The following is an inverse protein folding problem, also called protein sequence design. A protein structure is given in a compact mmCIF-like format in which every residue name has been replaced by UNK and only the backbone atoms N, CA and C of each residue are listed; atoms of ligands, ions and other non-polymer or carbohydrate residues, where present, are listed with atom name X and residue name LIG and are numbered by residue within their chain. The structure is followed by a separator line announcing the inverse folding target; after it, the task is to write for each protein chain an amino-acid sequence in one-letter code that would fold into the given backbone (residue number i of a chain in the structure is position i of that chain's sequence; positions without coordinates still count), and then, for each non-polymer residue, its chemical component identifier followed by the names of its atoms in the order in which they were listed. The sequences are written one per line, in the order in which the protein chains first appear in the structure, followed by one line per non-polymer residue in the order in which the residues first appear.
data_IF_351835387402
#
_entry.id   IF_351835387402
#
_cell.length_a   1.000
_cell.length_b   1.000
_cell.length_c   1.000
_cell.angle_alpha   90.00
_cell.angle_beta   90.00
_cell.angle_gamma   90.00
#
_symmetry.space_group_name_H-M   'P 1'
#
loop_
_entity.id
_entity.type
_entity.pdbx_description
1 polymer ?
#
# COMPACT_ATOMS: atom_id res chain seq x y z
N UNK A 1 -13.65 15.25 12.96
CA UNK A 1 -13.68 13.38 12.36
C UNK A 1 -11.89 13.57 11.41
N UNK A 2 -12.03 11.87 11.89
CA UNK A 2 -10.66 11.58 11.02
C UNK A 2 -11.15 11.53 9.90
N UNK A 3 -9.58 11.52 8.91
CA UNK A 3 -9.99 11.54 7.50
C UNK A 3 -9.76 9.76 7.54
N UNK A 4 -10.69 8.37 7.00
CA UNK A 4 -9.94 7.60 6.76
C UNK A 4 -8.37 7.61 6.09
N UNK A 5 -7.71 5.97 6.28
CA UNK A 5 -6.77 6.54 5.88
C UNK A 5 -6.98 5.70 4.07
N UNK A 6 -6.00 5.88 3.09
CA UNK A 6 -5.82 5.94 1.98
C UNK A 6 -5.03 4.49 1.79
N UNK A 7 -5.05 3.68 1.23
CA UNK A 7 -4.12 2.21 1.45
C UNK A 7 -3.58 2.42 -0.43
N UNK A 8 -2.44 2.34 -0.55
CA UNK A 8 -1.51 2.73 -1.70
C UNK A 8 -0.90 1.02 -2.12
N UNK A 9 -1.10 0.83 -2.96
CA UNK A 9 -0.21 -0.37 -3.60
C UNK A 9 1.02 -0.34 -4.49
N UNK A 10 2.24 -0.45 -4.52
CA UNK A 10 2.89 -0.26 -5.30
C UNK A 10 3.51 -1.36 -5.87
N UNK A 11 3.30 -1.79 -7.00
CA UNK A 11 4.67 -3.17 -7.17
C UNK A 11 4.44 -3.29 -8.87
N UNK A 12 5.78 -3.84 -8.84
CA UNK A 12 5.75 -4.06 -10.24
C UNK A 12 4.66 -5.34 -11.25
N UNK A 13 4.92 -5.06 -12.36
CA UNK A 13 3.70 -5.35 -13.53
C UNK A 13 2.50 -5.51 -13.20
N UNK A 14 1.78 -6.26 -13.10
CA UNK A 14 -0.16 -6.25 -13.08
C UNK A 14 -0.38 -6.53 -11.59
N UNK A 15 0.71 -6.99 -10.79
CA UNK A 15 0.16 -7.26 -9.20
C UNK A 15 0.00 -6.28 -8.72
N UNK A 16 -0.35 -5.00 -8.31
CA UNK A 16 -0.88 -4.36 -7.67
C UNK A 16 -2.65 -4.00 -8.04
N UNK A 17 -2.92 -4.12 -9.01
CA UNK A 17 -4.09 -4.18 -9.41
C UNK A 17 -4.73 -5.71 -9.14
N UNK A 18 -3.90 -6.97 -9.23
CA UNK A 18 -4.82 -7.68 -8.91
C UNK A 18 -4.93 -7.52 -7.70
N UNK A 19 -3.65 -7.97 -6.72
CA UNK A 19 -3.77 -7.63 -5.09
C UNK A 19 -4.96 -6.79 -5.23
N UNK A 20 -5.23 -5.55 -5.39
CA UNK A 20 -6.20 -4.60 -5.02
C UNK A 20 -7.85 -5.11 -5.22
N UNK A 21 -7.83 -5.83 -6.42
CA UNK A 21 -9.31 -6.49 -6.94
C UNK A 21 -9.64 -7.94 -6.27
N UNK A 22 -8.43 -8.62 -5.69
CA UNK A 22 -8.98 -9.54 -4.71
C UNK A 22 -8.96 -8.96 -3.37
N UNK A 23 -8.21 -8.20 -2.94
CA UNK A 23 -8.97 -7.70 -1.65
C UNK A 23 -10.21 -7.37 -1.49
N UNK A 24 -10.25 -6.34 -2.53
CA UNK A 24 -12.11 -5.67 -2.98
C UNK A 24 -12.84 -6.98 -2.67
N UNK A 25 -12.71 -8.40 -3.75
CA UNK A 25 -13.88 -9.43 -3.82
C UNK A 25 -13.91 -9.76 -2.42
N UNK A 26 -12.64 -9.98 -1.21
CA UNK A 26 -12.66 -10.62 0.16
C UNK A 26 -13.86 -9.56 0.87
N UNK A 27 -13.14 -8.45 0.96
CA UNK A 27 -13.59 -7.39 1.81
C UNK A 27 -15.18 -6.95 1.29
N UNK A 28 -15.58 -7.06 0.17
CA UNK A 28 -16.85 -6.51 -0.25
C UNK A 28 -16.57 -5.01 -0.42
N UNK A 29 -15.79 -4.45 0.18
CA UNK A 29 -15.39 -2.74 0.05
C UNK A 29 -14.58 -2.06 -1.20
N UNK A 30 -14.92 -1.47 -1.37
CA UNK A 30 -14.26 -0.89 -2.58
C UNK A 30 -13.92 0.47 -2.66
N UNK A 31 -12.48 0.87 -3.15
CA UNK A 31 -12.46 2.43 -3.16
C UNK A 31 -11.00 2.97 -1.88
N UNK A 32 -10.85 1.83 -1.02
CA UNK A 32 -9.46 1.83 0.00
C UNK A 32 -8.52 1.88 -0.59
N UNK A 33 -8.31 1.24 -1.48
CA UNK A 33 -6.87 0.67 -1.97
C UNK A 33 -6.88 1.57 -3.60
N UNK A 34 -5.66 1.75 -3.84
CA UNK A 34 -5.47 2.35 -4.84
C UNK A 34 -4.54 1.72 -5.57
N UNK A 35 -4.01 0.98 -6.74
CA UNK A 35 -3.32 0.30 -7.40
C UNK A 35 -2.62 1.09 -8.02
N UNK A 36 -0.75 1.18 -8.21
CA UNK A 36 0.55 1.99 -8.94
C UNK A 36 0.96 0.88 -9.14
N UNK A 37 1.17 0.60 -10.52
CA UNK A 37 2.61 -0.17 -11.66
C UNK A 37 3.72 1.00 -11.83
N UNK A 38 4.76 0.41 -11.64
CA UNK A 38 6.11 0.97 -12.82
C UNK A 38 6.06 0.40 -14.01
N UNK A 39 4.78 -0.17 -14.75
CA UNK A 39 4.87 -0.68 -16.31
C UNK A 39 4.77 0.53 -17.01
N UNK A 40 5.78 0.91 -18.07
CA UNK A 40 6.03 1.68 -19.28
C UNK A 40 6.32 3.37 -18.51
N UNK A 41 6.97 3.37 -17.47
CA UNK A 41 7.66 4.14 -16.53
C UNK A 41 8.82 4.48 -16.62
N UNK A 42 9.69 5.57 -16.60
CA UNK A 42 10.96 5.61 -15.41
C UNK A 42 10.45 6.07 -14.31
N UNK A 43 12.14 6.56 -13.65
CA UNK A 43 12.15 6.56 -12.13
C UNK A 43 11.03 7.93 -12.12
N UNK A 44 11.05 8.76 -12.28
CA UNK A 44 10.59 10.28 -12.52
C UNK A 44 9.29 9.96 -12.26
N UNK A 45 8.35 9.35 -13.48
CA UNK A 45 6.94 8.94 -13.61
C UNK A 45 6.43 8.23 -12.64
N UNK A 46 7.51 6.88 -12.25
CA UNK A 46 7.05 6.23 -11.06
C UNK A 46 6.88 6.79 -9.96
N UNK A 47 7.65 7.97 -9.76
CA UNK A 47 7.43 9.00 -8.08
C UNK A 47 6.61 9.71 -8.54
N UNK A 48 6.12 10.46 -9.22
CA UNK A 48 4.95 11.13 -9.89
C UNK A 48 3.39 10.12 -9.55
N UNK A 49 3.42 9.03 -9.84
CA UNK A 49 2.56 8.22 -10.11
C UNK A 49 2.36 7.97 -8.20
N UNK A 50 3.17 7.41 -7.61
CA UNK A 50 3.00 7.35 -6.03
C UNK A 50 2.41 8.41 -5.78
N UNK A 51 2.91 10.15 -5.79
CA UNK A 51 2.83 11.13 -5.40
C UNK A 51 0.91 11.56 -5.66
N UNK A 52 0.75 11.06 -6.80
CA UNK A 52 -0.76 11.48 -7.61
C UNK A 52 -1.53 10.22 -6.28
N UNK A 53 -0.87 9.09 -6.00
CA UNK A 53 -1.94 7.98 -5.84
C UNK A 53 -2.59 8.63 -4.11
N UNK A 54 -1.19 9.39 -3.32
CA UNK A 54 -1.63 9.60 -2.45
C UNK A 54 -2.34 10.85 -2.07
N UNK A 55 -1.97 11.75 -3.06
CA UNK A 55 -2.78 12.67 -3.17
C UNK A 55 -3.01 13.69 -1.64
N UNK A 56 -1.98 13.85 -0.92
CA UNK A 56 -2.26 14.64 0.50
C UNK A 56 -2.75 13.90 1.37
N UNK A 57 -3.66 12.27 0.84
CA UNK A 57 -4.06 12.02 2.30
C UNK A 57 -3.43 11.50 3.55
N UNK A 58 -3.56 10.93 4.49
CA UNK A 58 -3.22 9.94 5.62
C UNK A 58 -3.13 8.92 4.31
N UNK A 59 -2.12 8.09 4.43
CA UNK A 59 -2.05 7.34 4.08
C UNK A 59 -0.98 5.82 4.76
N UNK A 60 -1.28 4.75 3.97
CA UNK A 60 0.02 3.36 4.24
C UNK A 60 0.07 2.67 2.90
N UNK A 61 1.43 2.76 2.69
CA UNK A 61 2.04 2.16 1.28
C UNK A 61 2.62 1.07 1.05
N UNK A 62 1.62 0.25 0.59
CA UNK A 62 2.29 -1.08 0.54
C UNK A 62 2.59 -1.10 -0.58
N UNK A 63 4.22 -2.31 -0.57
CA UNK A 63 5.20 -2.42 -1.42
C UNK A 63 5.71 -3.86 -1.81
N UNK A 64 5.84 -4.45 -2.84
CA UNK A 64 5.93 -5.62 -3.30
C UNK A 64 7.42 -6.39 -2.57
N UNK A 65 8.12 -5.37 -2.33
CA UNK A 65 9.44 -6.06 -2.26
C UNK A 65 10.45 -5.17 -1.05
N UNK A 66 11.21 -5.42 -0.39
CA UNK A 66 11.70 -4.83 0.34
C UNK A 66 13.17 -3.78 -0.90
N UNK A 67 13.14 -4.57 -1.43
CA UNK A 67 14.14 -3.41 -1.98
C UNK A 67 13.95 -3.40 -3.82
N UNK A 68 14.58 -2.22 -4.58
CA UNK A 68 13.97 -2.30 -5.92
C UNK A 68 13.84 -1.38 -5.99
N UNK A 69 12.58 -0.90 -7.63
CA UNK A 69 12.38 0.72 -8.08
C UNK A 69 11.52 0.84 -7.14
N UNK A 70 9.78 0.15 -7.20
CA UNK A 70 9.31 0.20 -6.21
C UNK A 70 9.21 1.24 -5.17
N UNK A 71 9.98 0.21 -4.24
CA UNK A 71 10.47 0.88 -2.85
C UNK A 71 11.28 2.10 -2.87
N UNK A 72 12.51 2.32 -3.72
CA UNK A 72 13.20 3.20 -3.98
C UNK A 72 12.27 4.80 -4.41
N UNK A 73 11.46 4.75 -5.32
CA UNK A 73 10.48 6.17 -5.56
C UNK A 73 9.56 6.41 -4.39
N UNK A 74 8.87 5.40 -3.63
CA UNK A 74 8.35 6.06 -2.54
C UNK A 74 9.12 6.36 -1.28
N UNK A 75 10.06 5.99 -1.42
CA UNK A 75 10.93 6.45 0.23
C UNK A 75 11.51 7.77 -0.55
N UNK A 76 11.94 7.85 -1.32
CA UNK A 76 12.44 9.06 -1.87
C UNK A 76 11.51 10.14 -2.17
N UNK A 77 9.95 10.28 -2.58
CA UNK A 77 8.76 10.95 -2.33
C UNK A 77 8.51 11.31 -1.20
N UNK A 78 8.14 9.94 -0.28
CA UNK A 78 6.79 10.32 0.60
C UNK A 78 8.15 10.28 2.13
N UNK A 79 9.32 9.59 2.41
CA UNK A 79 9.83 9.87 3.53
C UNK A 79 9.45 10.97 4.12
N UNK A 80 9.48 12.13 4.00
CA UNK A 80 9.32 13.43 4.64
C UNK A 80 7.59 13.51 5.29
N UNK A 81 7.12 12.51 4.50
CA UNK A 81 5.89 12.65 4.98
C UNK A 81 4.86 12.12 6.32
N UNK A 82 4.98 13.37 7.23
CA UNK A 82 4.46 12.61 8.80
C UNK A 82 3.50 11.63 8.58
N UNK A 83 1.95 11.53 7.40
CA UNK A 83 0.78 11.14 7.77
C UNK A 83 0.53 9.76 7.04
N UNK A 84 2.14 9.15 6.18
CA UNK A 84 2.45 8.01 5.60
C UNK A 84 3.24 7.18 6.21
N UNK A 85 2.82 5.75 5.70
CA UNK A 85 3.75 5.03 6.73
C UNK A 85 4.07 3.98 5.47
N UNK A 86 4.78 3.60 5.27
CA UNK A 86 5.65 2.15 4.31
C UNK A 86 5.46 1.09 4.65
N UNK A 87 5.09 0.02 4.01
CA UNK A 87 5.17 -0.96 4.33
C UNK A 87 5.36 -2.27 3.18
N UNK A 88 6.43 -3.00 3.83
CA UNK A 88 7.27 -3.86 2.24
C UNK A 88 6.64 -4.99 2.39
N UNK A 89 7.38 -6.15 1.44
CA UNK A 89 6.66 -7.37 1.09
C UNK A 89 4.98 -7.85 1.01
N UNK A 90 3.97 -6.56 0.70
CA UNK A 90 2.82 -6.78 0.61
C UNK A 90 2.29 -8.12 0.24
N UNK A 91 1.37 -8.85 0.57
CA UNK A 91 0.33 -9.59 0.39
C UNK A 91 -0.63 -9.57 0.71
N UNK A 92 -2.11 -10.20 0.17
CA UNK A 92 -3.35 -10.00 0.54
C UNK A 92 -3.80 -9.84 1.86
N UNK A 93 -3.12 -10.61 2.57
CA UNK A 93 -3.65 -11.04 3.80
C UNK A 93 -3.51 -9.17 4.66
N UNK A 94 -2.25 -8.52 4.44
CA UNK A 94 -2.12 -7.17 4.82
C UNK A 94 -3.15 -6.44 4.43
N UNK A 95 -3.35 -6.20 3.18
CA UNK A 95 -4.79 -5.52 2.65
C UNK A 95 -6.18 -6.13 3.13
N UNK A 96 -6.45 -6.89 3.30
CA UNK A 96 -7.78 -7.31 4.02
C UNK A 96 -7.59 -7.12 5.39
N UNK A 97 -6.76 -7.13 6.17
CA UNK A 97 -6.64 -6.10 7.31
C UNK A 97 -7.02 -5.07 7.55
N UNK A 98 -6.12 -4.04 6.42
CA UNK A 98 -5.93 -2.48 6.34
C UNK A 98 -7.04 -2.25 5.69
N UNK A 99 -8.16 -2.86 4.98
CA UNK A 99 -9.08 -2.24 4.49
C UNK A 99 -10.27 -2.35 5.92
N UNK A 100 -10.03 -2.72 6.72
CA UNK A 100 -11.34 -2.38 7.91
C UNK A 100 -10.53 -2.35 9.54
N UNK A 101 -9.19 -1.35 8.93
CA UNK A 101 -8.74 -0.38 10.02
C UNK A 101 -7.91 0.60 9.57
N UNK A 102 -8.97 1.91 8.62
CA UNK A 102 -8.94 2.72 7.78
C UNK A 102 -9.09 4.19 8.57
N UNK A 103 -9.58 3.69 10.53
CA UNK A 103 -9.74 4.87 10.64
C UNK A 103 -8.23 4.81 11.50
N UNK A 104 -7.38 4.13 12.01
CA UNK A 104 -6.47 4.42 12.91
C UNK A 104 -5.37 5.51 12.50
N UNK A 105 -4.58 5.57 13.30
CA UNK A 105 -3.44 6.36 12.85
C UNK A 105 -2.73 5.91 11.73
N UNK A 106 -2.08 6.11 10.87
CA UNK A 106 -1.13 5.59 9.66
C UNK A 106 -0.14 4.85 10.36
N UNK A 107 0.58 4.96 11.66
CA UNK A 107 1.39 4.08 12.32
C UNK A 107 1.05 2.82 12.78
N UNK A 108 -0.62 2.64 13.18
CA UNK A 108 -1.11 1.81 13.90
C UNK A 108 -1.26 0.89 12.72
N UNK A 109 -2.20 1.78 11.37
CA UNK A 109 -2.91 0.64 10.63
C UNK A 109 -1.43 -0.47 9.54
N UNK A 110 -0.58 0.39 9.67
CA UNK A 110 0.92 -0.05 9.26
C UNK A 110 0.72 -1.07 9.88
N UNK A 111 1.37 -0.99 11.18
CA UNK A 111 1.66 -2.02 12.27
C UNK A 111 0.71 -3.78 12.41
N UNK A 112 -0.21 -3.15 12.26
CA UNK A 112 -1.24 -4.36 12.16
C UNK A 112 -1.23 -4.80 10.73
N UNK A 113 -1.00 -3.79 9.67
CA UNK A 113 -1.51 -4.76 8.67
C UNK A 113 -0.07 -6.02 8.16
N UNK A 114 1.33 -5.13 8.47
CA UNK A 114 2.31 -6.02 9.21
C UNK A 114 2.11 -7.04 9.65
N UNK A 115 1.73 -7.36 10.82
CA UNK A 115 1.22 -8.48 12.04
C UNK A 115 0.68 -9.51 11.11
N UNK A 116 -0.47 -8.79 10.56
CA UNK A 116 -1.57 -9.63 9.92
C UNK A 116 -0.99 -10.49 8.83
N UNK A 117 0.29 -9.56 7.64
CA UNK A 117 0.82 -10.60 6.74
C UNK A 117 1.76 -11.14 7.33
N UNK A 118 2.47 -11.12 8.45
CA UNK A 118 3.18 -12.26 8.84
C UNK A 118 2.60 -13.57 9.39
N UNK A 119 1.06 -13.05 9.85
CA UNK A 119 1.13 -14.59 10.47
C UNK A 119 0.03 -15.05 9.59
N UNK A 120 -0.11 -14.34 8.38
CA UNK A 120 -0.56 -15.03 6.88
C UNK A 120 0.43 -16.61 6.09
N UNK A 121 1.84 -16.34 6.95
CA UNK A 121 3.07 -17.22 6.54
C UNK A 121 2.52 -18.34 7.13
N UNK A 122 2.50 -19.75 6.81
CA UNK A 122 2.93 -20.93 7.62
C UNK A 122 2.79 -22.21 6.65
N UNK A 123 3.12 -23.09 7.00
CA UNK A 123 3.64 -24.47 6.17
C UNK A 123 2.14 -25.56 7.15
N UNK A 124 1.32 -26.02 6.66
CA UNK A 124 0.68 -26.84 7.40
C UNK A 124 0.73 -28.33 7.30
#
# INVERSE_FOLDING_TARGET
MNEELRGVVVCHGALAAALVQAAEQITGLGGALVPVSNTGCDRDTLEDRVLAAVDGHPAVVFVDLASGSCLFAVLKRLRTEQLVKVVTGVNLAMLVDFVFHRSLSPGEAATRAAAAGEKSIGIP
#
